data_IF_515228268604
#
_entry.id   IF_515228268604
#
_cell.length_a   1.000
_cell.length_b   1.000
_cell.length_c   1.000
_cell.angle_alpha   90.00
_cell.angle_beta   90.00
_cell.angle_gamma   90.00
#
_symmetry.space_group_name_H-M   'P 1'
#
loop_
_entity.id
_entity.type
_entity.pdbx_description
1 polymer ?
#
# COMPACT_ATOMS: atom_id res chain seq x y z
N UNK A 1 6.15 -9.97 17.65
CA UNK A 1 5.88 -7.85 17.31
C UNK A 1 5.12 -8.33 15.99
N UNK A 2 3.79 -7.50 16.25
CA UNK A 2 2.96 -7.29 14.99
C UNK A 2 3.51 -6.08 13.99
N UNK A 3 3.92 -6.29 13.47
CA UNK A 3 4.68 -5.52 12.06
C UNK A 3 3.62 -4.64 10.82
N UNK A 4 3.84 -3.82 9.73
CA UNK A 4 3.40 -3.66 9.08
C UNK A 4 3.14 -4.94 8.08
N UNK A 5 4.17 -5.49 8.19
CA UNK A 5 4.24 -7.06 7.45
C UNK A 5 2.88 -8.14 7.95
N UNK A 6 3.19 -7.97 8.90
CA UNK A 6 1.84 -9.08 9.61
C UNK A 6 0.45 -8.45 9.31
N UNK A 7 -0.16 -6.97 9.35
CA UNK A 7 -1.24 -6.38 8.72
C UNK A 7 -1.18 -6.70 7.08
N UNK A 8 -0.40 -6.56 6.77
CA UNK A 8 0.01 -6.47 5.04
C UNK A 8 -0.59 -8.01 4.82
N UNK A 9 0.04 -9.09 5.01
CA UNK A 9 -0.24 -10.48 5.21
C UNK A 9 -2.02 -11.13 5.26
N UNK A 10 -2.49 -10.28 6.54
CA UNK A 10 -3.59 -10.56 7.00
C UNK A 10 -4.62 -9.83 5.74
N UNK A 11 -4.47 -8.41 5.48
CA UNK A 11 -5.61 -7.30 4.42
C UNK A 11 -4.69 -8.23 3.00
N UNK A 12 -4.07 -8.95 2.98
CA UNK A 12 -3.57 -9.85 1.13
C UNK A 12 -4.75 -10.64 1.32
N UNK A 13 -4.91 -11.42 2.41
CA UNK A 13 -5.77 -12.46 2.64
C UNK A 13 -7.02 -12.68 2.97
N UNK A 14 -7.82 -10.99 3.10
CA UNK A 14 -9.11 -11.23 3.87
C UNK A 14 -10.24 -10.63 2.46
N UNK A 15 -10.50 -10.95 2.11
CA UNK A 15 -11.66 -9.87 0.61
C UNK A 15 -12.42 -9.63 1.61
N UNK A 16 -12.85 -9.55 2.79
CA UNK A 16 -13.48 -8.77 2.87
C UNK A 16 -12.84 -7.58 4.46
N UNK A 17 -12.55 -6.33 4.49
CA UNK A 17 -11.68 -6.19 5.35
C UNK A 17 -12.47 -5.59 6.35
N UNK A 18 -13.78 -5.01 6.50
CA UNK A 18 -14.91 -4.43 7.68
C UNK A 18 -14.83 -5.22 8.63
N UNK A 19 -15.15 -6.70 8.85
CA UNK A 19 -15.29 -7.41 10.11
C UNK A 19 -13.43 -7.22 10.85
N UNK A 20 -12.54 -6.99 9.94
CA UNK A 20 -10.83 -6.71 10.16
C UNK A 20 -10.95 -5.62 11.10
N UNK A 21 -11.22 -4.58 10.41
CA UNK A 21 -11.35 -3.01 11.14
C UNK A 21 -11.71 -3.42 12.98
N UNK A 22 -12.74 -3.82 13.05
CA UNK A 22 -13.22 -4.46 14.67
C UNK A 22 -12.49 -5.26 15.52
N UNK A 23 -11.81 -6.09 14.51
CA UNK A 23 -11.15 -7.59 15.41
C UNK A 23 -9.41 -6.82 15.69
N UNK A 24 -8.97 -5.83 15.04
CA UNK A 24 -8.14 -4.49 15.28
C UNK A 24 -8.18 -3.84 16.63
N UNK A 25 -9.30 -3.61 17.20
CA UNK A 25 -9.54 -2.85 18.32
C UNK A 25 -9.93 -3.86 19.79
N UNK A 26 -10.76 -5.12 19.37
CA UNK A 26 -10.36 -6.28 19.80
C UNK A 26 -9.53 -6.86 20.18
N UNK A 27 -8.22 -6.90 19.39
CA UNK A 27 -7.08 -7.34 19.43
C UNK A 27 -5.99 -6.69 20.82
N UNK A 28 -6.25 -4.98 20.12
CA UNK A 28 -5.74 -4.26 21.69
C UNK A 28 -6.11 -4.38 22.79
N UNK A 29 -7.65 -4.51 22.87
CA UNK A 29 -8.36 -4.56 24.37
C UNK A 29 -7.77 -6.01 25.25
N UNK A 30 -8.03 -6.76 24.12
CA UNK A 30 -7.49 -8.22 24.68
C UNK A 30 -5.98 -8.64 24.92
N UNK A 31 -4.86 -7.37 24.49
CA UNK A 31 -3.69 -7.35 25.00
C UNK A 31 -3.19 -8.21 24.21
N UNK A 32 -3.34 -8.84 23.03
CA UNK A 32 -2.82 -9.64 22.09
C UNK A 32 -2.42 -8.42 20.85
N UNK A 33 -2.69 -7.60 21.05
CA UNK A 33 -1.80 -5.90 20.15
C UNK A 33 -1.48 -5.14 20.78
N UNK A 34 -0.27 -4.95 20.78
CA UNK A 34 0.50 -3.53 21.58
C UNK A 34 -0.34 -2.76 21.24
N UNK A 35 -0.53 -1.42 22.31
CA UNK A 35 -1.11 0.00 21.19
C UNK A 35 0.06 0.89 20.58
N UNK A 36 1.06 0.66 20.87
CA UNK A 36 1.77 1.24 19.43
C UNK A 36 2.13 0.39 18.54
N UNK A 37 1.75 -0.89 18.62
CA UNK A 37 1.70 -1.74 16.98
C UNK A 37 0.69 -1.56 16.17
N UNK A 38 -0.87 -0.76 17.19
CA UNK A 38 -1.98 -0.71 16.16
C UNK A 38 -1.93 -0.06 15.02
N UNK A 39 -1.28 1.09 14.74
CA UNK A 39 -1.21 1.96 13.88
C UNK A 39 -0.24 1.50 12.49
N UNK A 40 0.41 0.54 12.91
CA UNK A 40 1.84 -0.24 12.06
C UNK A 40 0.74 -1.39 11.52
N UNK A 41 -0.06 -2.21 12.34
CA UNK A 41 -0.38 -3.45 11.66
C UNK A 41 -1.82 -2.82 10.83
N UNK A 42 -2.53 -1.91 11.32
CA UNK A 42 -3.80 -0.72 10.48
C UNK A 42 -3.78 -0.76 8.94
N UNK A 43 -2.01 -0.07 9.35
CA UNK A 43 -1.76 0.70 7.64
C UNK A 43 -1.85 -0.58 6.97
N UNK A 44 -0.62 -1.76 7.49
CA UNK A 44 -0.46 -3.01 6.91
C UNK A 44 -1.71 -3.75 6.40
N UNK A 45 -2.81 -4.03 7.61
CA UNK A 45 -4.25 -4.58 7.00
C UNK A 45 -4.68 -4.18 5.21
N UNK A 46 -4.67 -1.99 5.69
CA UNK A 46 -5.90 -1.43 4.93
C UNK A 46 -4.65 -1.66 3.67
N UNK A 47 -3.56 -1.60 3.78
CA UNK A 47 -2.70 -1.48 2.25
C UNK A 47 -2.75 -3.06 1.38
N UNK A 48 -2.38 -3.80 2.10
CA UNK A 48 -3.06 -5.52 1.96
C UNK A 48 -4.03 -5.86 1.27
N UNK A 49 -5.10 -5.04 1.82
CA UNK A 49 -7.01 -5.16 0.99
C UNK A 49 -7.09 -4.44 -0.14
N UNK A 50 -6.58 -3.12 0.05
CA UNK A 50 -6.40 -2.49 -1.19
C UNK A 50 -5.63 -3.32 -3.06
N UNK A 51 -4.77 -3.74 -2.50
CA UNK A 51 -3.62 -4.43 -3.72
C UNK A 51 -4.62 -5.67 -3.78
N UNK A 52 -4.93 -6.41 -2.94
CA UNK A 52 -5.98 -7.76 -3.12
C UNK A 52 -7.08 -7.49 -3.78
N UNK A 53 -7.55 -6.15 -3.78
CA UNK A 53 -8.90 -6.01 -4.88
C UNK A 53 -8.77 -5.28 -5.77
N UNK A 54 -7.56 -5.19 -6.27
CA UNK A 54 -6.94 -5.17 -7.37
C UNK A 54 -6.14 -5.96 -8.42
N UNK A 55 -6.52 -7.07 -7.73
CA UNK A 55 -5.81 -8.56 -8.37
C UNK A 55 -6.21 -8.28 -9.53
N UNK A 56 -7.75 -8.71 -10.34
CA UNK A 56 -8.29 -8.92 -11.32
C UNK A 56 -7.66 -7.87 -12.65
N UNK A 57 -7.78 -6.68 -11.89
CA UNK A 57 -7.04 -5.33 -12.61
C UNK A 57 -5.65 -5.40 -13.02
N UNK A 58 -4.98 -5.73 -12.01
CA UNK A 58 -3.23 -5.62 -12.25
C UNK A 58 -2.76 -7.20 -12.90
N UNK A 59 -3.89 -8.42 -12.99
CA UNK A 59 -3.66 -9.58 -13.69
C UNK A 59 -3.17 -8.77 -15.31
N UNK A 60 -3.51 -7.90 -15.94
CA UNK A 60 -3.78 -7.77 -17.22
C UNK A 60 -2.47 -6.36 -17.06
N UNK A 61 -1.99 -6.19 -16.51
CA UNK A 61 -0.83 -4.94 -16.59
C UNK A 61 0.54 -5.75 -16.38
N UNK A 62 1.49 -5.34 -17.34
CA UNK A 62 2.97 -6.09 -17.15
C UNK A 62 3.86 -5.81 -16.01
N UNK A 63 3.85 -4.43 -15.62
CA UNK A 63 4.20 -3.67 -14.37
C UNK A 63 3.65 -2.65 -14.00
N UNK A 64 3.84 -2.22 -12.27
CA UNK A 64 3.05 -1.34 -11.98
C UNK A 64 4.10 -0.34 -11.78
N UNK A 65 3.50 0.80 -12.25
CA UNK A 65 4.33 2.10 -11.68
C UNK A 65 3.46 2.66 -10.08
N UNK A 66 4.55 2.80 -9.34
CA UNK A 66 4.26 3.16 -7.84
C UNK A 66 4.90 4.90 -7.93
N UNK A 67 3.88 5.66 -7.95
CA UNK A 67 4.46 6.84 -7.68
C UNK A 67 4.00 7.86 -6.14
N UNK A 68 5.15 7.85 -5.39
CA UNK A 68 4.87 8.28 -3.86
C UNK A 68 5.85 8.74 -2.75
N UNK A 69 6.25 8.93 -2.07
CA UNK A 69 7.12 8.93 -1.07
C UNK A 69 7.57 7.70 -0.47
N UNK A 70 8.87 8.02 -0.66
CA UNK A 70 9.79 6.52 -0.23
C UNK A 70 9.15 5.64 1.12
N UNK A 71 8.61 6.02 1.96
CA UNK A 71 7.91 5.16 3.09
C UNK A 71 6.81 4.44 2.51
N UNK A 72 5.93 4.90 1.48
CA UNK A 72 4.65 4.54 1.15
C UNK A 72 5.20 3.42 0.12
N UNK A 73 6.28 3.61 -1.10
CA UNK A 73 6.60 3.16 -1.38
C UNK A 73 7.14 1.75 -1.44
N UNK A 74 7.70 1.56 0.24
CA UNK A 74 8.09 0.53 0.44
C UNK A 74 6.61 -0.44 0.78
N UNK A 75 5.79 0.04 1.19
CA UNK A 75 4.62 -0.25 1.73
C UNK A 75 4.16 -0.80 0.63
N UNK A 76 3.79 -0.30 -0.58
CA UNK A 76 3.15 -0.60 -1.60
C UNK A 76 3.80 -1.77 -2.62
N UNK A 77 5.24 -1.36 -2.53
CA UNK A 77 6.04 -2.35 -2.86
C UNK A 77 5.72 -3.99 -2.65
N UNK A 78 6.36 -4.22 -1.19
CA UNK A 78 5.99 -5.10 -0.65
C UNK A 78 4.69 -6.25 -0.41
N UNK A 79 3.63 -5.04 -0.78
CA UNK A 79 2.51 -5.57 -1.32
C UNK A 79 1.83 -6.46 -2.67
N UNK A 80 2.26 -5.41 -2.98
CA UNK A 80 2.54 -6.06 -4.89
C UNK A 80 3.35 -6.89 -5.16
N UNK A 81 4.64 -7.13 -5.05
CA UNK A 81 5.76 -8.61 -4.52
C UNK A 81 4.97 -9.34 -3.80
N UNK A 82 4.32 -9.64 -3.01
CA UNK A 82 3.59 -10.52 -2.12
C UNK A 82 2.52 -10.58 -3.00
N UNK A 83 1.99 -10.22 -4.06
CA UNK A 83 1.06 -10.78 -4.77
C UNK A 83 1.49 -11.35 -6.41
N UNK A 84 3.23 -11.23 -6.71
CA UNK A 84 3.53 -11.60 -7.56
C UNK A 84 3.65 -10.78 -8.80
N UNK A 85 3.37 -9.16 -8.61
CA UNK A 85 3.66 -8.29 -9.36
C UNK A 85 4.49 -7.35 -9.28
N UNK A 86 4.98 -7.20 -10.52
CA UNK A 86 6.53 -6.27 -10.86
C UNK A 86 6.24 -5.18 -10.70
N UNK A 87 7.19 -4.05 -9.77
CA UNK A 87 6.58 -2.98 -9.16
C UNK A 87 8.20 -1.99 -9.94
N UNK A 88 7.73 -0.67 -10.99
CA UNK A 88 8.74 0.38 -10.92
C UNK A 88 8.10 1.36 -10.09
N UNK A 89 9.06 2.16 -9.07
CA UNK A 89 9.21 3.27 -8.09
C UNK A 89 9.70 4.55 -9.11
N UNK A 90 8.67 5.82 -8.78
CA UNK A 90 8.72 6.74 -9.53
C UNK A 90 8.65 7.69 -8.28
N UNK A 91 10.10 8.56 -7.54
CA UNK A 91 9.86 9.24 -6.18
C UNK A 91 8.73 10.83 -7.08
N UNK A 92 7.78 11.03 -5.47
CA UNK A 92 6.33 11.52 -6.00
C UNK A 92 7.13 13.25 -6.51
N UNK A 93 8.06 13.07 -5.78
CA UNK A 93 8.69 14.93 -6.28
C UNK A 93 9.02 15.62 -7.67
N UNK A 94 9.93 14.20 -7.98
CA UNK A 94 10.50 13.94 -9.13
C UNK A 94 9.35 14.23 -10.15
N UNK A 95 7.89 12.95 -10.26
CA UNK A 95 7.00 13.15 -11.24
C UNK A 95 6.47 14.44 -10.89
N UNK A 96 6.09 15.23 -10.25
CA UNK A 96 5.70 16.44 -10.24
C UNK A 96 6.23 17.29 -11.01
N UNK A 97 7.45 17.38 -10.57
CA UNK A 97 8.32 18.55 -11.57
C UNK A 97 8.59 17.90 -12.77
N UNK A 98 8.78 16.88 -12.89
CA UNK A 98 8.94 16.75 -14.75
C UNK A 98 7.13 17.20 -15.26
N UNK A 99 6.30 16.60 -14.36
CA UNK A 99 5.21 17.23 -15.05
C UNK A 99 5.11 18.19 -15.43
N UNK A 100 5.19 19.29 -14.28
CA UNK A 100 4.98 20.79 -14.41
C UNK A 100 5.93 21.23 -15.54
N UNK A 101 6.80 20.93 -15.85
CA UNK A 101 8.39 21.23 -17.08
C UNK A 101 7.32 21.20 -18.23
N UNK A 102 6.72 19.38 -18.59
CA UNK A 102 6.26 19.35 -19.79
C UNK A 102 5.04 20.44 -20.34
N UNK A 103 4.39 21.19 -19.20
CA UNK A 103 3.05 21.69 -19.19
C UNK A 103 3.51 22.98 -19.62
N UNK A 104 4.39 23.31 -19.22
CA UNK A 104 5.20 24.62 -19.58
C UNK A 104 5.82 24.70 -20.57
N UNK A 105 6.28 23.41 -20.74
CA UNK A 105 7.26 23.85 -22.78
C UNK A 105 6.15 23.64 -23.32
N UNK A 106 5.08 23.24 -23.48
CA UNK A 106 4.00 22.77 -24.51
C UNK A 106 3.03 24.45 -24.57
N UNK A 107 3.13 25.05 -23.62
CA UNK A 107 2.49 26.51 -23.56
C UNK A 107 3.45 27.54 -24.05
N UNK A 108 4.67 27.67 -23.55
CA UNK A 108 5.51 28.10 -24.34
C UNK A 108 6.07 28.24 -26.03
N UNK A 109 5.26 26.92 -26.15
CA UNK A 109 5.26 26.85 -28.21
C UNK A 109 4.05 26.89 -28.59
#
# INVERSE_FOLDING_TARGET
MLSVAAGLERGLNAPAVLPQLFEVRASHVLGTLPREQVSEFLSGLLIGAEVASMRDYVAHQQVITLVAGTSLTARYQQAFQAMGCDVTAVAGDTAFQAGIRNIAHAVAN
#
